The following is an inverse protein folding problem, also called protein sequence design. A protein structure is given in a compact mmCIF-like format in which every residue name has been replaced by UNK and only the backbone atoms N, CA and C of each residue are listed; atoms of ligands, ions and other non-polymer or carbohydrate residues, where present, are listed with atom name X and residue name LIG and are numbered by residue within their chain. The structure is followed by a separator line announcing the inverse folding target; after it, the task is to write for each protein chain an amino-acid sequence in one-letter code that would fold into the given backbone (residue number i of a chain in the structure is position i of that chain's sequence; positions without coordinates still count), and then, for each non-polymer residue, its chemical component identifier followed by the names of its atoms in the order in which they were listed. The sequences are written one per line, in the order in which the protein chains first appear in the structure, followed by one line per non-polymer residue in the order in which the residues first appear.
data_IF_303485900667
#
_entry.id   IF_303485900667
#
_cell.length_a   1.000
_cell.length_b   1.000
_cell.length_c   1.000
_cell.angle_alpha   90.00
_cell.angle_beta   90.00
_cell.angle_gamma   90.00
#
_symmetry.space_group_name_H-M   'P 1'
#
loop_
_entity.id
_entity.type
_entity.pdbx_description
1 polymer ?
#
# COMPACT_ATOMS: atom_id res chain seq x y z
N UNK A 1 15.25 -6.00 -4.34
CA UNK A 1 16.43 -4.55 -4.77
C UNK A 1 16.76 -4.51 -3.75
N UNK A 2 18.32 -4.83 -3.38
CA UNK A 2 19.06 -4.80 -2.53
C UNK A 2 18.86 -3.31 -2.60
N UNK A 3 18.97 -2.40 -1.59
CA UNK A 3 19.85 -0.41 -1.21
C UNK A 3 20.79 -1.12 -0.91
N UNK A 4 21.91 -0.99 -1.58
CA UNK A 4 22.85 -0.62 -0.83
C UNK A 4 23.57 0.84 -0.81
N UNK A 5 23.15 1.42 0.09
CA UNK A 5 23.44 2.65 0.52
C UNK A 5 25.02 2.81 1.02
N UNK A 6 25.64 3.47 -0.04
CA UNK A 6 27.39 3.63 0.47
C UNK A 6 27.20 5.06 0.63
N UNK A 7 28.33 5.53 1.87
CA UNK A 7 28.42 6.37 2.50
C UNK A 7 29.61 6.75 2.24
N UNK A 8 29.78 8.36 2.25
CA UNK A 8 30.53 9.68 1.40
C UNK A 8 31.40 8.79 2.43
N UNK A 9 33.11 9.32 2.10
CA UNK A 9 33.89 8.89 2.99
C UNK A 9 34.06 9.45 4.19
N UNK A 10 34.23 8.94 5.45
CA UNK A 10 33.92 9.54 6.87
C UNK A 10 35.31 9.35 7.12
N UNK A 11 35.75 10.86 7.08
CA UNK A 11 37.26 10.86 7.43
C UNK A 11 37.13 11.21 9.56
N UNK A 12 36.87 9.95 9.67
CA UNK A 12 37.36 9.61 11.49
C UNK A 12 38.08 9.95 11.44
N UNK A 13 39.00 11.41 11.79
CA UNK A 13 40.32 11.81 12.57
C UNK A 13 39.70 11.09 14.05
N UNK A 14 40.52 10.46 14.25
CA UNK A 14 40.82 10.19 16.12
C UNK A 14 39.84 9.86 17.11
N UNK A 15 39.45 8.69 17.06
CA UNK A 15 38.91 8.26 18.65
C UNK A 15 39.20 7.12 18.70
N UNK A 16 40.05 6.56 18.63
CA UNK A 16 40.46 4.87 19.49
C UNK A 16 42.07 5.87 20.40
N UNK A 17 41.59 5.84 21.38
CA UNK A 17 42.66 5.89 22.44
C UNK A 17 43.09 4.32 22.72
N UNK A 18 43.83 3.77 22.08
CA UNK A 18 44.54 2.72 23.10
C UNK A 18 44.44 2.10 24.27
N UNK A 19 43.83 1.41 24.88
CA UNK A 19 44.12 0.44 25.64
C UNK A 19 44.53 -1.08 25.42
N UNK A 20 45.56 -1.61 25.09
CA UNK A 20 46.04 -2.71 25.62
C UNK A 20 46.51 -2.57 27.03
N UNK A 21 47.04 -4.41 27.62
CA UNK A 21 47.20 -5.20 29.01
C UNK A 21 45.66 -5.11 29.56
N UNK A 22 45.41 -6.39 30.13
CA UNK A 22 46.01 -7.67 30.04
C UNK A 22 44.98 -8.60 29.69
N UNK A 23 45.08 -9.85 29.59
CA UNK A 23 45.47 -11.06 29.69
C UNK A 23 45.65 -12.22 28.84
N UNK A 24 46.49 -13.02 28.85
CA UNK A 24 47.15 -14.37 27.96
C UNK A 24 46.46 -15.45 29.11
N UNK A 25 46.79 -16.47 28.24
CA UNK A 25 46.21 -18.16 28.30
C UNK A 25 44.26 -18.26 28.38
N UNK A 26 44.54 -19.26 27.07
CA UNK A 26 45.43 -20.36 26.78
C UNK A 26 45.15 -20.81 25.35
N UNK A 27 46.45 -21.41 24.63
CA UNK A 27 46.23 -22.08 23.72
C UNK A 27 45.47 -23.30 23.52
N UNK A 28 44.54 -23.79 22.61
CA UNK A 28 44.73 -25.27 21.97
C UNK A 28 44.10 -24.82 20.53
N UNK A 29 45.31 -25.85 19.91
CA UNK A 29 45.37 -26.02 18.39
C UNK A 29 44.72 -27.28 18.21
N UNK A 30 43.59 -26.65 17.14
CA UNK A 30 43.51 -28.39 16.03
C UNK A 30 43.94 -27.95 14.97
N UNK A 31 44.83 -28.75 14.16
CA UNK A 31 45.36 -28.14 12.74
C UNK A 31 44.60 -29.43 12.09
N UNK A 32 44.16 -28.95 11.19
CA UNK A 32 43.19 -30.22 10.09
C UNK A 32 43.75 -29.19 8.56
N UNK A 33 44.75 -29.18 8.09
CA UNK A 33 45.33 -28.77 6.75
C UNK A 33 45.12 -29.66 5.82
N UNK A 34 44.51 -29.15 4.82
CA UNK A 34 44.41 -29.76 3.53
C UNK A 34 44.73 -28.33 2.65
N UNK A 35 46.05 -28.46 2.17
CA UNK A 35 46.85 -27.23 1.25
C UNK A 35 46.74 -28.35 -0.08
N UNK A 36 46.55 -27.24 -0.67
CA UNK A 36 47.46 -27.15 -2.43
C UNK A 36 47.00 -27.46 -3.55
N UNK A 37 46.94 -26.99 -4.64
CA UNK A 37 47.17 -25.32 -5.50
C UNK A 37 46.79 -24.46 -7.01
N UNK A 38 47.04 -24.29 -7.85
CA UNK A 38 46.39 -23.54 -8.20
C UNK A 38 46.67 -22.96 -9.76
N UNK A 39 46.30 -21.82 -10.41
CA UNK A 39 46.51 -21.25 -11.34
C UNK A 39 45.95 -21.51 -12.71
N UNK A 40 45.89 -21.02 -13.77
CA UNK A 40 45.43 -19.46 -13.48
C UNK A 40 44.66 -19.19 -15.07
N UNK A 41 44.03 -18.23 -15.64
CA UNK A 41 44.26 -17.54 -16.92
C UNK A 41 43.25 -16.11 -17.31
N UNK A 42 43.70 -14.93 -17.13
CA UNK A 42 43.30 -14.18 -18.22
C UNK A 42 44.23 -13.96 -19.11
N UNK A 43 43.65 -13.29 -20.40
CA UNK A 43 43.48 -12.31 -20.75
C UNK A 43 42.68 -11.40 -22.01
N UNK A 44 41.95 -10.70 -22.33
CA UNK A 44 41.74 -9.96 -23.23
C UNK A 44 41.46 -10.03 -24.25
N UNK A 45 41.24 -8.85 -25.63
CA UNK A 45 39.93 -7.74 -25.12
C UNK A 45 39.22 -7.23 -26.66
N UNK A 46 38.18 -7.03 -26.29
CA UNK A 46 38.25 -5.87 -27.74
C UNK A 46 37.03 -5.08 -27.27
N UNK A 47 37.14 -3.60 -27.85
CA UNK A 47 37.36 -2.37 -27.58
C UNK A 47 36.44 -1.50 -28.49
N UNK A 48 35.54 -0.73 -28.50
CA UNK A 48 34.92 0.35 -28.98
C UNK A 48 33.81 0.25 -29.72
N UNK A 49 32.72 1.13 -29.68
CA UNK A 49 32.39 2.81 -29.33
C UNK A 49 31.05 3.31 -29.78
N UNK A 50 31.08 4.64 -29.08
CA UNK A 50 30.19 5.55 -29.67
C UNK A 50 28.54 5.14 -29.60
N UNK A 51 27.87 5.97 -28.38
CA UNK A 51 27.10 7.03 -28.72
C UNK A 51 26.54 7.77 -29.54
N UNK A 52 25.44 8.27 -30.26
CA UNK A 52 24.27 9.47 -30.17
C UNK A 52 22.98 9.44 -29.48
N UNK A 53 22.64 10.52 -29.27
CA UNK A 53 21.51 11.38 -28.78
C UNK A 53 20.97 11.89 -29.83
N UNK A 54 19.37 12.11 -29.90
CA UNK A 54 18.27 13.12 -30.50
C UNK A 54 17.86 12.58 -31.39
N UNK A 55 16.49 12.65 -31.99
CA UNK A 55 15.70 13.74 -31.80
C UNK A 55 14.10 13.37 -32.07
N UNK A 56 13.52 14.29 -31.71
CA UNK A 56 11.92 14.66 -32.29
C UNK A 56 12.29 15.60 -33.22
N UNK A 57 11.49 14.77 -34.96
CA UNK A 57 10.83 15.76 -35.30
C UNK A 57 9.30 15.86 -36.07
N UNK A 58 8.71 16.33 -36.21
CA UNK A 58 6.63 15.84 -36.57
C UNK A 58 6.84 16.60 -38.28
N UNK A 59 6.42 15.59 -39.25
CA UNK A 59 5.64 16.42 -40.37
C UNK A 59 4.40 15.99 -40.72
N UNK A 60 3.36 16.86 -41.00
CA UNK A 60 2.02 16.86 -41.43
C UNK A 60 2.35 16.17 -43.27
N UNK A 61 1.23 15.73 -43.83
CA UNK A 61 1.25 16.57 -45.01
C UNK A 61 -0.25 15.76 -45.15
N UNK A 62 -1.38 16.88 -45.69
CA UNK A 62 -2.61 17.16 -46.46
C UNK A 62 -2.43 16.50 -47.66
N UNK A 63 -3.42 16.17 -48.96
CA UNK A 63 -4.61 16.50 -48.89
C UNK A 63 -5.03 15.78 -49.35
N UNK A 64 -6.57 15.06 -50.01
CA UNK A 64 -7.23 15.34 -51.00
C UNK A 64 -9.00 15.43 -50.49
N UNK A 65 -9.54 15.92 -50.64
CA UNK A 65 -11.37 15.87 -50.60
C UNK A 65 -11.85 15.27 -51.57
N UNK A 66 -13.16 14.47 -51.58
CA UNK A 66 -14.12 14.51 -52.11
C UNK A 66 -15.25 14.93 -51.28
N UNK A 67 -16.58 15.67 -51.76
CA UNK A 67 -17.90 16.70 -51.22
C UNK A 67 -19.10 15.76 -51.46
N UNK A 68 -19.89 16.01 -50.87
CA UNK A 68 -20.71 16.53 -50.08
C UNK A 68 -22.44 15.41 -49.54
N UNK A 69 -22.29 15.91 -48.03
CA UNK A 69 -23.96 16.29 -47.97
C UNK A 69 -24.28 17.14 -46.17
N UNK A 70 -24.88 18.17 -46.22
CA UNK A 70 -24.99 19.39 -45.67
C UNK A 70 -25.76 19.10 -44.11
N UNK A 71 -25.41 19.56 -43.56
CA UNK A 71 -25.99 19.29 -41.75
C UNK A 71 -27.43 20.40 -41.65
N UNK A 72 -28.04 20.31 -40.70
CA UNK A 72 -28.74 21.74 -40.36
C UNK A 72 -27.74 21.53 -38.20
N UNK A 73 -26.82 22.26 -38.03
CA UNK A 73 -26.34 22.86 -37.10
C UNK A 73 -27.44 23.08 -36.00
N UNK A 74 -27.23 22.51 -34.53
CA UNK A 74 -26.97 23.89 -33.67
C UNK A 74 -26.65 22.73 -32.33
N UNK A 75 -25.11 22.87 -32.01
CA UNK A 75 -24.20 22.38 -31.01
C UNK A 75 -24.62 23.28 -29.90
N UNK A 76 -25.80 23.47 -28.97
CA UNK A 76 -25.54 23.83 -27.55
C UNK A 76 -24.61 23.59 -27.15
N UNK A 77 -23.82 25.27 -26.95
CA UNK A 77 -22.73 25.35 -26.22
C UNK A 77 -22.88 24.70 -24.91
N UNK A 78 -22.37 23.90 -24.41
CA UNK A 78 -21.89 23.62 -22.97
C UNK A 78 -21.73 25.03 -22.63
N UNK A 79 -22.75 25.46 -21.30
CA UNK A 79 -22.32 26.54 -20.69
C UNK A 79 -21.14 26.34 -19.90
N UNK A 80 -19.88 26.50 -20.05
CA UNK A 80 -19.04 26.94 -19.19
C UNK A 80 -19.06 27.31 -17.96
N UNK A 81 -20.35 26.89 -17.26
CA UNK A 81 -20.09 26.57 -15.72
C UNK A 81 -18.95 26.84 -15.36
N UNK A 82 -18.77 28.04 -14.69
CA UNK A 82 -17.27 28.33 -13.92
C UNK A 82 -17.56 27.90 -13.03
N UNK A 83 -16.93 26.72 -12.74
CA UNK A 83 -17.24 25.98 -11.22
C UNK A 83 -16.40 27.08 -10.34
N UNK A 84 -16.76 27.20 -9.96
CA UNK A 84 -16.69 28.50 -8.75
C UNK A 84 -15.56 27.80 -7.57
N UNK A 85 -14.04 28.17 -8.19
CA UNK A 85 -13.60 27.52 -7.05
C UNK A 85 -13.28 28.34 -6.07
N UNK A 86 -13.68 27.44 -5.39
CA UNK A 86 -13.17 28.14 -4.19
C UNK A 86 -11.85 28.19 -2.88
N UNK A 87 -11.50 29.35 -3.17
CA UNK A 87 -10.11 29.88 -2.68
C UNK A 87 -9.90 29.85 -1.26
N UNK A 88 -9.86 28.91 -0.46
CA UNK A 88 -9.94 28.82 0.55
C UNK A 88 -8.33 28.92 0.97
N UNK A 89 -7.18 29.69 0.02
CA UNK A 89 -5.87 29.77 0.91
C UNK A 89 -6.31 31.34 1.13
N UNK A 90 -6.99 32.17 0.15
CA UNK A 90 -7.12 33.48 -0.11
C UNK A 90 -8.17 34.04 1.28
N UNK A 91 -8.60 33.40 1.96
CA UNK A 91 -9.68 33.55 3.23
C UNK A 91 -8.82 33.96 4.36
N UNK A 92 -8.74 35.27 5.02
CA UNK A 92 -8.38 35.36 6.45
C UNK A 92 -8.04 34.11 6.72
N UNK A 93 -7.02 33.58 7.90
CA UNK A 93 -7.10 32.65 8.25
C UNK A 93 -8.00 32.91 9.49
N UNK A 94 -8.95 32.51 9.41
CA UNK A 94 -9.86 33.07 10.53
C UNK A 94 -9.56 32.15 11.56
N UNK A 95 -9.31 32.90 12.90
CA UNK A 95 -9.14 32.77 14.19
C UNK A 95 -9.92 31.82 14.84
N UNK A 96 -10.48 30.33 14.15
CA UNK A 96 -10.91 29.27 14.56
C UNK A 96 -10.14 28.95 16.00
N UNK A 97 -10.52 29.44 16.93
CA UNK A 97 -10.17 28.97 18.72
C UNK A 97 -9.63 27.85 18.59
N UNK A 98 -8.94 27.15 18.86
CA UNK A 98 -8.83 25.77 19.84
C UNK A 98 -9.62 24.73 18.73
N UNK A 99 -8.77 24.50 17.82
CA UNK A 99 -8.74 23.15 16.67
C UNK A 99 -10.54 23.27 16.29
N UNK A 100 -11.03 23.82 16.40
CA UNK A 100 -12.32 23.93 15.62
C UNK A 100 -12.07 23.93 14.30
N UNK A 101 -12.60 23.73 13.30
CA UNK A 101 -12.28 23.02 11.77
C UNK A 101 -13.22 23.29 10.49
N UNK A 102 -14.44 23.13 11.43
CA UNK A 102 -15.65 23.94 10.71
C UNK A 102 -16.82 24.10 11.54
N UNK A 103 -17.80 24.56 11.25
CA UNK A 103 -18.66 25.24 11.88
C UNK A 103 -20.13 24.59 11.19
N UNK A 104 -20.21 24.58 9.84
CA UNK A 104 -21.66 23.22 9.11
C UNK A 104 -21.10 21.96 8.30
N UNK A 105 -21.65 21.10 8.75
CA UNK A 105 -21.35 20.22 7.68
C UNK A 105 -22.17 19.09 7.71
N UNK A 106 -22.79 19.30 6.09
CA UNK A 106 -24.15 18.28 6.01
C UNK A 106 -23.67 16.95 4.79
N UNK A 107 -23.38 16.12 4.53
CA UNK A 107 -23.50 15.02 3.49
C UNK A 107 -24.58 14.15 3.95
N UNK A 108 -24.72 13.18 2.33
CA UNK A 108 -25.56 12.04 2.05
C UNK A 108 -25.46 11.04 2.59
N UNK A 109 -24.44 10.89 3.87
CA UNK A 109 -23.88 9.56 4.41
C UNK A 109 -23.00 8.48 3.67
N UNK A 110 -22.51 7.51 3.91
CA UNK A 110 -21.93 6.33 3.05
C UNK A 110 -23.08 5.67 2.38
N UNK A 111 -22.67 4.82 0.89
CA UNK A 111 -22.78 4.29 0.25
C UNK A 111 -22.94 2.89 0.22
N UNK A 112 -23.88 2.24 1.00
CA UNK A 112 -23.43 0.34 1.21
C UNK A 112 -23.40 -0.45 -0.29
N UNK A 113 -22.54 -1.22 -0.25
CA UNK A 113 -22.85 -2.51 -1.28
C UNK A 113 -23.95 -2.86 -1.30
N UNK A 114 -24.23 -3.45 -2.62
CA UNK A 114 -25.59 -4.20 -2.60
C UNK A 114 -25.68 -5.41 -1.49
N UNK A 115 -26.85 -5.54 -1.68
CA UNK A 115 -27.14 -7.18 -1.08
C UNK A 115 -26.05 -8.52 -2.05
N UNK A 116 -26.33 -9.41 -1.12
CA UNK A 116 -25.51 -10.68 -1.62
C UNK A 116 -26.76 -10.67 -2.67
N UNK A 117 -26.51 -11.20 -4.00
CA UNK A 117 -27.67 -11.76 -4.91
C UNK A 117 -27.11 -13.68 -5.15
N UNK A 118 -27.97 -14.37 -5.21
CA UNK A 118 -27.62 -16.12 -4.49
C UNK A 118 -26.99 -16.50 -6.42
N UNK A 119 -26.57 -17.38 -6.29
CA UNK A 119 -26.52 -18.00 -7.45
C UNK A 119 -27.55 -18.52 -8.29
N UNK A 120 -27.45 -18.59 -9.32
CA UNK A 120 -28.39 -19.48 -10.10
C UNK A 120 -28.55 -20.93 -10.16
N UNK A 121 -29.57 -21.55 -9.70
CA UNK A 121 -29.51 -22.56 -9.39
C UNK A 121 -28.56 -23.66 -10.00
N UNK A 122 -28.48 -23.76 -11.31
CA UNK A 122 -27.41 -24.24 -12.57
C UNK A 122 -26.29 -24.07 -11.99
N UNK A 123 -25.53 -23.60 -10.65
CA UNK A 123 -23.96 -23.48 -10.24
C UNK A 123 -24.23 -24.25 -9.33
N UNK A 124 -23.47 -25.14 -9.13
CA UNK A 124 -23.36 -26.12 -7.54
C UNK A 124 -22.15 -25.90 -7.30
N UNK A 125 -22.09 -25.64 -5.93
CA UNK A 125 -20.84 -26.59 -4.91
C UNK A 125 -20.82 -27.89 -4.61
N UNK A 126 -20.09 -28.39 -4.92
CA UNK A 126 -19.29 -29.61 -4.51
C UNK A 126 -18.26 -29.86 -3.21
N UNK A 127 -18.88 -30.82 -2.67
CA UNK A 127 -17.64 -31.67 -1.62
C UNK A 127 -18.16 -33.03 -1.72
N UNK A 128 -17.02 -33.57 -1.94
CA UNK A 128 -16.52 -34.60 -1.91
C UNK A 128 -16.95 -35.55 -3.39
N UNK A 129 -17.11 -34.68 -4.65
CA UNK A 129 -17.86 -34.79 -5.69
C UNK A 129 -19.26 -35.10 -5.41
N UNK A 130 -20.14 -34.45 -4.74
CA UNK A 130 -21.56 -34.46 -4.43
C UNK A 130 -21.59 -33.33 -4.38
N UNK A 131 -23.06 -32.90 -5.33
CA UNK A 131 -23.71 -31.44 -5.25
C UNK A 131 -24.21 -31.16 -3.75
N UNK A 132 -23.84 -29.88 -3.56
CA UNK A 132 -23.92 -29.61 -1.85
C UNK A 132 -24.39 -27.80 -2.14
N UNK A 133 -25.84 -28.05 -2.01
CA UNK A 133 -26.46 -26.12 -1.45
C UNK A 133 -26.18 -25.74 -0.64
N UNK A 134 -25.26 -24.49 -0.06
CA UNK A 134 -24.81 -23.61 0.67
C UNK A 134 -25.50 -22.65 1.12
N UNK A 135 -26.19 -22.50 2.41
CA UNK A 135 -27.09 -21.27 2.75
C UNK A 135 -26.45 -20.15 2.19
N UNK A 136 -27.27 -18.78 2.60
CA UNK A 136 -26.77 -17.98 1.35
C UNK A 136 -25.56 -17.09 1.96
N UNK A 137 -25.29 -17.12 3.45
CA UNK A 137 -24.45 -16.62 3.75
C UNK A 137 -22.99 -17.74 3.82
N UNK A 138 -22.78 -18.50 3.61
CA UNK A 138 -21.85 -19.32 3.57
C UNK A 138 -21.69 -19.39 1.89
N UNK A 139 -22.49 -19.47 1.14
CA UNK A 139 -22.49 -19.54 -0.59
C UNK A 139 -21.79 -17.56 -0.73
N UNK A 140 -22.36 -16.61 0.32
CA UNK A 140 -21.50 -14.98 -0.22
C UNK A 140 -20.26 -15.29 -0.25
N UNK A 141 -19.51 -16.20 0.98
CA UNK A 141 -18.03 -16.21 1.66
C UNK A 141 -17.55 -17.21 0.46
N UNK A 142 -18.25 -18.53 -0.29
CA UNK A 142 -17.72 -18.97 -0.80
C UNK A 142 -17.34 -18.45 -1.84
N UNK A 143 -18.07 -17.74 -2.56
CA UNK A 143 -18.01 -16.70 -4.06
C UNK A 143 -16.83 -16.29 -4.00
N UNK A 144 -16.59 -15.36 -2.59
CA UNK A 144 -14.81 -14.85 -2.26
C UNK A 144 -13.65 -15.62 -2.93
N UNK A 145 -14.01 -16.54 -1.91
CA UNK A 145 -13.13 -17.59 -2.44
C UNK A 145 -12.53 -18.36 -4.04
N UNK A 146 -13.69 -18.54 -4.58
CA UNK A 146 -14.12 -19.00 -6.27
C UNK A 146 -13.63 -17.75 -6.90
N UNK A 147 -13.32 -16.72 -6.57
CA UNK A 147 -13.04 -15.46 -7.31
C UNK A 147 -11.80 -15.41 -7.01
N UNK A 148 -11.13 -15.90 -6.21
CA UNK A 148 -9.69 -15.80 -6.19
C UNK A 148 -9.16 -17.48 -6.16
N UNK A 149 -9.82 -17.82 -6.67
CA UNK A 149 -9.25 -19.84 -7.09
C UNK A 149 -8.02 -19.43 -7.82
N UNK A 150 -7.79 -18.95 -8.32
CA UNK A 150 -6.13 -19.38 -9.62
C UNK A 150 -5.20 -18.16 -9.33
N UNK A 151 -5.20 -17.39 -8.33
CA UNK A 151 -4.68 -16.17 -7.72
C UNK A 151 -3.97 -17.02 -6.83
N UNK A 152 -2.33 -16.37 -6.53
CA UNK A 152 -1.10 -17.03 -5.48
C UNK A 152 -1.73 -16.99 -4.11
N UNK A 153 -2.89 -16.26 -3.98
CA UNK A 153 -3.05 -16.17 -2.15
C UNK A 153 -3.72 -17.79 -2.08
N UNK A 154 -3.98 -18.64 -2.95
CA UNK A 154 -4.73 -19.83 -2.62
C UNK A 154 -3.79 -20.70 -2.59
N UNK A 155 -2.45 -20.27 -3.04
CA UNK A 155 -1.44 -21.20 -2.85
C UNK A 155 -0.76 -21.20 -1.31
N UNK A 156 -1.20 -19.86 -0.81
CA UNK A 156 -0.65 -20.00 1.10
C UNK A 156 -1.86 -20.80 2.04
N UNK A 157 -0.76 -21.16 2.73
CA UNK A 157 -1.29 -22.47 3.64
C UNK A 157 -2.28 -21.41 4.83
N UNK A 158 -1.28 -19.93 4.81
CA UNK A 158 -2.35 -19.16 5.90
C UNK A 158 -3.23 -18.73 5.57
N UNK A 159 -3.42 -18.73 4.47
CA UNK A 159 -4.91 -17.63 3.89
C UNK A 159 -5.79 -18.63 3.79
N UNK A 160 -5.64 -20.18 3.19
CA UNK A 160 -6.52 -20.96 3.00
C UNK A 160 -7.05 -21.49 4.61
N UNK A 161 -6.23 -21.96 5.45
CA UNK A 161 -6.73 -22.09 6.82
C UNK A 161 -7.48 -20.80 7.52
N UNK A 162 -7.06 -19.88 7.56
CA UNK A 162 -7.89 -18.23 7.96
C UNK A 162 -9.17 -18.47 6.88
N UNK A 163 -9.21 -18.68 5.62
CA UNK A 163 -10.57 -18.43 5.02
C UNK A 163 -11.50 -19.81 5.54
N UNK A 164 -10.74 -20.88 5.73
CA UNK A 164 -11.09 -22.17 6.14
C UNK A 164 -12.19 -21.93 7.33
N UNK A 165 -11.10 -21.16 8.67
CA UNK A 165 -11.77 -20.87 9.69
C UNK A 165 -13.07 -20.27 9.84
N UNK A 166 -12.63 -19.20 8.90
CA UNK A 166 -13.79 -18.23 9.08
C UNK A 166 -15.29 -18.67 8.29
N UNK A 167 -15.06 -19.29 7.38
CA UNK A 167 -16.02 -19.15 6.23
C UNK A 167 -17.10 -20.65 6.84
N UNK A 168 -16.54 -21.78 8.40
CA UNK A 168 -17.28 -22.45 8.75
C UNK A 168 -18.16 -21.23 9.86
N UNK A 169 -17.58 -20.25 10.18
CA UNK A 169 -18.36 -19.63 10.87
C UNK A 169 -19.77 -19.27 10.48
N UNK A 170 -19.93 -18.97 9.41
CA UNK A 170 -21.19 -18.22 8.52
C UNK A 170 -21.86 -19.53 7.69
N UNK A 171 -21.64 -20.92 8.15
CA UNK A 171 -22.35 -22.27 7.86
C UNK A 171 -23.41 -22.51 9.21
N UNK A 172 -24.27 -23.41 8.66
CA UNK A 172 -25.26 -24.15 9.73
C UNK A 172 -24.54 -24.61 10.25
N UNK A 173 -24.89 -25.59 11.33
CA UNK A 173 -24.39 -26.70 12.49
C UNK A 173 -24.80 -28.05 11.41
N UNK A 174 -25.76 -28.10 10.43
CA UNK A 174 -25.43 -29.34 9.39
C UNK A 174 -24.19 -29.26 8.37
N UNK A 175 -24.24 -28.20 7.89
CA UNK A 175 -22.71 -27.31 6.57
C UNK A 175 -21.45 -27.96 7.78
N UNK A 176 -21.71 -27.34 8.74
CA UNK A 176 -20.19 -27.43 9.49
C UNK A 176 -19.84 -28.68 9.73
N UNK A 177 -21.04 -29.89 10.03
CA UNK A 177 -20.94 -31.26 9.81
C UNK A 177 -20.47 -32.53 9.05
N UNK A 178 -20.97 -31.52 7.66
CA UNK A 178 -20.33 -32.22 6.37
C UNK A 178 -18.66 -31.57 6.05
N UNK A 179 -18.94 -30.24 6.15
CA UNK A 179 -17.67 -30.15 5.21
C UNK A 179 -16.67 -29.81 6.41
N UNK A 180 -15.65 -30.76 6.40
CA UNK A 180 -14.46 -30.68 7.13
C UNK A 180 -13.08 -30.47 6.94
N UNK A 181 -12.76 -30.30 5.40
CA UNK A 181 -11.52 -30.31 4.84
C UNK A 181 -11.93 -29.29 3.58
N UNK A 182 -11.09 -28.45 3.48
CA UNK A 182 -10.87 -27.73 2.09
C UNK A 182 -10.32 -28.26 0.86
N UNK A 183 -9.95 -29.64 1.04
CA UNK A 183 -8.97 -29.92 0.14
C UNK A 183 -10.12 -30.96 -0.80
N UNK A 184 -11.25 -31.49 -0.09
CA UNK A 184 -12.62 -32.25 -0.65
C UNK A 184 -13.81 -31.24 -1.17
N UNK A 185 -13.50 -29.86 -0.71
CA UNK A 185 -14.09 -28.46 -1.64
C UNK A 185 -14.06 -28.12 -3.24
N UNK A 186 -14.91 -28.18 -3.91
CA UNK A 186 -14.72 -27.60 -5.63
C UNK A 186 -15.27 -26.63 -5.89
N UNK A 187 -14.75 -25.39 -6.04
CA UNK A 187 -15.18 -24.14 -6.34
C UNK A 187 -15.08 -23.94 -8.05
N UNK A 188 -14.65 -24.37 -8.63
CA UNK A 188 -14.59 -24.82 -10.06
C UNK A 188 -15.69 -24.09 -10.78
N UNK A 189 -17.27 -24.73 -10.32
CA UNK A 189 -18.47 -23.95 -11.07
C UNK A 189 -18.66 -22.86 -10.91
N UNK A 190 -18.18 -22.50 -9.67
CA UNK A 190 -18.71 -20.60 -9.24
C UNK A 190 -17.54 -20.09 -9.86
N UNK A 191 -16.58 -20.63 -10.06
CA UNK A 191 -15.31 -20.08 -10.58
C UNK A 191 -15.71 -19.46 -12.17
N UNK A 192 -15.83 -20.88 -12.88
CA UNK A 192 -16.46 -20.77 -13.90
C UNK A 192 -17.58 -19.92 -14.60
N UNK A 193 -18.16 -19.55 -13.65
CA UNK A 193 -19.54 -18.80 -13.70
C UNK A 193 -19.16 -17.23 -13.29
N UNK A 194 -17.87 -16.82 -12.75
CA UNK A 194 -17.48 -15.75 -12.30
C UNK A 194 -17.35 -14.90 -13.55
N UNK A 195 -16.15 -16.35 -14.37
CA UNK A 195 -15.36 -15.47 -15.34
C UNK A 195 -16.54 -15.53 -16.64
N UNK A 196 -17.17 -15.93 -16.67
CA UNK A 196 -18.62 -15.91 -17.69
C UNK A 196 -19.22 -14.65 -17.58
N UNK A 197 -19.26 -14.03 -16.52
CA UNK A 197 -20.01 -13.03 -15.81
C UNK A 197 -19.31 -11.80 -15.92
N UNK A 198 -17.91 -12.25 -16.08
CA UNK A 198 -16.83 -11.16 -15.86
C UNK A 198 -16.94 -11.01 -17.90
N UNK A 199 -17.24 -11.77 -18.79
CA UNK A 199 -17.01 -12.16 -20.02
C UNK A 199 -18.10 -10.88 -20.56
N UNK A 200 -19.24 -11.71 -19.78
CA UNK A 200 -20.76 -11.04 -20.28
C UNK A 200 -20.44 -9.35 -20.17
N UNK A 201 -19.83 -8.88 -18.69
CA UNK A 201 -19.93 -7.53 -18.67
C UNK A 201 -18.84 -6.84 -19.54
N UNK A 202 -17.74 -7.67 -20.17
CA UNK A 202 -16.97 -6.54 -21.05
C UNK A 202 -17.66 -6.49 -22.45
N UNK A 203 -18.55 -7.72 -22.89
CA UNK A 203 -19.53 -7.84 -23.88
C UNK A 203 -21.26 -6.87 -23.88
N UNK A 204 -20.75 -6.47 -22.81
CA UNK A 204 -22.49 -5.03 -22.87
C UNK A 204 -21.97 -3.96 -23.35
N UNK A 205 -23.60 -3.92 -24.33
CA UNK A 205 -23.47 -2.97 -25.08
C UNK A 205 -23.66 -1.74 -24.62
N UNK A 206 -23.15 -0.49 -25.84
CA UNK A 206 -22.97 1.02 -25.18
C UNK A 206 -24.14 1.90 -24.69
N UNK A 207 -25.49 1.30 -24.97
CA UNK A 207 -26.63 1.45 -23.94
C UNK A 207 -26.83 1.06 -22.87
N UNK A 208 -26.30 -0.19 -22.49
CA UNK A 208 -26.19 -0.22 -21.18
C UNK A 208 -24.97 0.13 -20.14
N UNK A 209 -24.46 0.41 -21.10
CA UNK A 209 -22.78 0.83 -20.35
C UNK A 209 -22.89 2.41 -20.00
N UNK A 210 -23.74 3.12 -20.90
CA UNK A 210 -24.22 4.43 -20.65
C UNK A 210 -25.41 4.67 -19.39
N UNK A 211 -26.33 3.86 -19.10
CA UNK A 211 -27.24 3.42 -18.19
C UNK A 211 -26.72 3.44 -17.09
N UNK A 212 -25.58 2.60 -16.69
CA UNK A 212 -24.97 2.61 -15.27
C UNK A 212 -23.54 3.85 -15.11
N UNK A 213 -23.39 4.31 -15.62
CA UNK A 213 -22.62 5.68 -16.13
C UNK A 213 -23.68 6.62 -15.22
N UNK A 214 -25.25 6.88 -15.65
CA UNK A 214 -25.39 7.64 -15.22
C UNK A 214 -26.12 7.32 -13.83
N UNK A 215 -26.79 6.11 -13.67
CA UNK A 215 -26.55 5.76 -12.43
C UNK A 215 -25.47 6.40 -11.52
N UNK A 216 -24.55 6.05 -11.89
CA UNK A 216 -23.39 6.19 -10.81
C UNK A 216 -23.08 7.70 -10.75
N UNK A 217 -23.30 8.42 -11.15
CA UNK A 217 -22.99 9.93 -11.46
C UNK A 217 -24.49 10.25 -10.54
N UNK A 218 -25.53 9.90 -11.10
CA UNK A 218 -26.24 10.10 -9.60
C UNK A 218 -25.93 9.89 -8.31
N UNK A 219 -25.65 8.74 -8.05
CA UNK A 219 -25.44 8.32 -6.86
C UNK A 219 -24.12 9.84 -6.67
N UNK A 220 -22.87 9.98 -7.14
CA UNK A 220 -21.78 10.64 -6.66
C UNK A 220 -22.15 11.75 -6.82
N UNK A 221 -23.22 12.38 -7.44
CA UNK A 221 -24.30 14.28 -6.90
C UNK A 221 -24.79 14.20 -5.47
N UNK A 222 -25.22 12.63 -5.29
CA UNK A 222 -26.39 12.26 -3.60
C UNK A 222 -25.07 12.66 -2.80
N UNK A 223 -24.23 11.36 -2.74
CA UNK A 223 -23.07 11.24 -1.82
C UNK A 223 -21.94 11.34 -1.90
N UNK A 224 -21.56 11.99 -3.05
CA UNK A 224 -20.25 12.38 -3.40
C UNK A 224 -19.64 13.60 -3.29
N UNK A 225 -20.98 14.75 -2.57
CA UNK A 225 -20.59 15.76 -2.21
C UNK A 225 -20.90 15.64 -0.81
N UNK A 226 -20.28 16.93 0.28
CA UNK A 226 -20.64 17.10 0.96
C UNK A 226 -20.44 18.73 1.35
N UNK A 227 -21.58 20.03 2.06
CA UNK A 227 -21.20 20.73 2.30
C UNK A 227 -20.97 21.40 3.71
N UNK A 228 -19.63 21.91 3.29
CA UNK A 228 -18.58 22.45 4.63
C UNK A 228 -18.07 24.05 4.15
N UNK A 229 -19.13 24.64 5.70
CA UNK A 229 -18.97 26.15 6.12
C UNK A 229 -19.91 26.61 4.78
N UNK A 230 -20.49 25.98 4.00
CA UNK A 230 -21.19 26.78 2.43
C UNK A 230 -20.91 26.21 1.66
N UNK A 231 -19.99 26.14 1.75
CA UNK A 231 -18.85 25.43 0.16
C UNK A 231 -19.08 23.99 -0.21
N UNK A 232 -19.56 23.56 -1.27
CA UNK A 232 -19.37 22.23 -1.76
C UNK A 232 -17.66 21.80 -1.94
N UNK A 233 -18.09 20.41 -1.32
CA UNK A 233 -16.38 19.55 -1.41
C UNK A 233 -16.90 17.91 -1.77
N UNK A 234 -16.02 17.60 -2.31
CA UNK A 234 -15.51 16.42 -2.97
C UNK A 234 -15.43 14.94 -1.84
N UNK A 235 -16.27 14.35 -1.59
CA UNK A 235 -15.95 13.12 -0.70
C UNK A 235 -15.16 12.10 -1.39
N UNK A 236 -14.21 11.86 -1.14
CA UNK A 236 -12.83 10.88 -1.47
C UNK A 236 -13.44 9.63 -1.58
N UNK A 237 -13.85 8.96 -0.59
CA UNK A 237 -14.86 7.82 -0.54
C UNK A 237 -15.65 7.42 -0.09
N UNK A 238 -16.87 8.07 -0.49
CA UNK A 238 -18.30 7.81 0.31
C UNK A 238 -19.01 6.05 -0.11
N UNK A 239 -18.38 5.26 -0.93
CA UNK A 239 -18.88 3.91 -1.35
C UNK A 239 -18.19 3.27 0.02
N UNK A 240 -18.81 1.76 0.87
CA UNK A 240 -18.22 1.26 2.06
C UNK A 240 -17.68 0.65 1.27
N UNK A 241 -16.25 -0.71 1.73
CA UNK A 241 -16.12 -1.13 1.31
C UNK A 241 -16.86 -2.59 1.40
N UNK A 242 -17.17 -3.53 0.18
CA UNK A 242 -18.09 -4.67 0.32
C UNK A 242 -17.37 -5.72 1.10
N UNK A 243 -18.11 -6.60 1.71
CA UNK A 243 -17.21 -7.84 1.89
C UNK A 243 -16.70 -8.47 1.40
N UNK A 244 -15.56 -9.43 1.87
CA UNK A 244 -14.65 -10.01 0.97
C UNK A 244 -13.60 -11.09 1.62
N UNK A 245 -12.22 -11.27 1.00
CA UNK A 245 -11.32 -11.97 1.85
C UNK A 245 -10.36 -11.04 2.03
N UNK A 246 -9.92 -10.70 2.90
CA UNK A 246 -8.76 -9.66 3.54
C UNK A 246 -7.47 -10.47 3.28
N UNK A 247 -6.63 -9.84 2.14
CA UNK A 247 -5.76 -9.78 1.08
C UNK A 247 -4.37 -8.74 1.51
N UNK A 248 -3.59 -8.89 3.17
CA UNK A 248 -2.42 -8.12 4.07
C UNK A 248 -1.65 -8.54 2.60
N UNK A 249 -0.91 -6.92 2.70
CA UNK A 249 0.56 -7.28 2.30
C UNK A 249 1.67 -8.01 2.49
N UNK A 250 2.57 -8.70 1.91
CA UNK A 250 3.36 -9.31 2.45
C UNK A 250 3.05 -10.75 3.22
N UNK A 251 3.97 -11.17 4.24
CA UNK A 251 3.54 -12.06 5.18
C UNK A 251 2.85 -11.64 6.56
N UNK A 252 1.35 -11.19 5.83
CA UNK A 252 0.58 -10.79 7.27
C UNK A 252 -0.07 -11.79 7.78
N UNK A 253 -0.24 -11.99 8.83
CA UNK A 253 -0.51 -13.36 9.45
C UNK A 253 -2.29 -13.64 9.61
N UNK A 254 -3.17 -12.22 9.48
CA UNK A 254 -4.23 -12.83 8.87
C UNK A 254 -4.71 -12.68 7.67
N UNK A 255 -4.13 -12.65 6.66
CA UNK A 255 -4.36 -12.93 5.05
C UNK A 255 -5.70 -13.91 5.37
N UNK A 256 -6.61 -14.15 4.33
CA UNK A 256 -7.18 -15.15 4.03
C UNK A 256 -8.71 -15.21 5.38
N UNK A 257 -8.45 -14.31 5.99
CA UNK A 257 -10.22 -13.81 7.38
C UNK A 257 -10.80 -12.94 6.65
N UNK A 258 -12.15 -13.44 6.48
CA UNK A 258 -13.22 -12.75 6.18
C UNK A 258 -13.47 -11.03 6.73
N UNK A 259 -13.74 -10.57 5.77
CA UNK A 259 -13.84 -8.90 5.82
C UNK A 259 -15.71 -9.29 5.73
N UNK A 260 -15.92 -9.21 6.78
CA UNK A 260 -17.51 -8.87 7.04
C UNK A 260 -18.23 -7.41 6.10
N UNK A 261 -19.54 -7.84 5.89
CA UNK A 261 -20.05 -6.46 5.43
C UNK A 261 -20.36 -5.47 6.66
N UNK A 262 -20.19 -4.25 6.48
CA UNK A 262 -20.50 -3.22 7.38
C UNK A 262 -21.97 -3.18 7.46
N UNK A 263 -22.96 -3.32 8.41
CA UNK A 263 -23.58 -3.02 8.64
C UNK A 263 -24.51 -1.52 9.31
N UNK A 264 -25.15 -0.75 9.04
CA UNK A 264 -25.79 0.82 9.43
C UNK A 264 -25.39 1.00 11.12
N UNK A 265 -25.41 -0.01 11.92
CA UNK A 265 -25.27 0.40 13.28
C UNK A 265 -23.90 0.05 13.80
N UNK A 266 -23.00 -0.44 12.47
CA UNK A 266 -21.48 -0.09 12.38
C UNK A 266 -20.82 1.12 11.96
N UNK A 267 -21.69 2.04 11.64
CA UNK A 267 -21.33 3.30 11.25
C UNK A 267 -21.80 4.53 12.26
N UNK A 268 -20.71 5.54 12.20
CA UNK A 268 -20.59 6.37 12.99
C UNK A 268 -20.61 7.68 12.67
N UNK A 269 -21.48 8.32 12.03
CA UNK A 269 -22.74 9.64 12.14
C UNK A 269 -21.24 10.73 12.43
N UNK A 270 -20.93 11.85 11.40
CA UNK A 270 -19.82 13.33 12.14
C UNK A 270 -20.45 13.82 11.18
N UNK A 271 -21.52 14.51 11.64
CA UNK A 271 -21.94 15.96 10.87
C UNK A 271 -22.43 17.27 11.86
N UNK A 272 -22.18 18.45 11.39
CA UNK A 272 -22.76 19.90 12.38
C UNK A 272 -22.73 19.74 13.80
N UNK A 273 -23.73 18.65 14.21
CA UNK A 273 -23.32 18.90 15.55
C UNK A 273 -22.15 17.86 16.37
N UNK A 274 -21.04 17.60 15.58
CA UNK A 274 -19.92 16.89 16.25
C UNK A 274 -18.82 17.86 15.27
N UNK A 275 -17.75 18.18 16.02
CA UNK A 275 -16.51 18.72 15.77
C UNK A 275 -15.57 17.98 14.59
N UNK A 276 -15.41 18.02 13.75
CA UNK A 276 -14.18 17.68 12.48
C UNK A 276 -13.29 18.17 12.05
N UNK A 277 -11.99 17.89 11.49
CA UNK A 277 -11.38 18.26 11.24
C UNK A 277 -10.50 18.09 9.64
N UNK A 278 -11.04 19.23 8.41
CA UNK A 278 -10.51 19.31 6.98
C UNK A 278 -9.62 19.14 6.84
N UNK A 279 -9.31 18.44 5.73
CA UNK A 279 -7.67 17.73 5.40
C UNK A 279 -6.79 18.79 4.20
N UNK A 280 -7.75 19.60 3.82
CA UNK A 280 -6.53 20.71 2.64
C UNK A 280 -5.73 21.33 3.40
N UNK A 281 -5.51 22.28 4.33
CA UNK A 281 -5.37 22.99 5.35
C UNK A 281 -4.47 22.06 5.96
N UNK A 282 -4.23 20.81 6.22
CA UNK A 282 -3.26 20.20 7.07
C UNK A 282 -1.98 19.91 5.48
N UNK A 283 -1.56 19.67 4.33
CA UNK A 283 -1.31 19.21 3.44
C UNK A 283 -0.66 20.30 3.01
N UNK A 284 -0.58 22.17 3.03
CA UNK A 284 0.15 23.50 2.93
C UNK A 284 0.48 23.20 4.68
N UNK A 285 0.25 23.25 5.55
CA UNK A 285 1.11 23.27 7.09
C UNK A 285 1.94 21.93 6.85
N UNK A 286 1.76 20.71 6.12
CA UNK A 286 3.03 20.00 6.20
C UNK A 286 4.00 19.93 4.98
N UNK A 287 3.58 20.96 4.21
CA UNK A 287 4.93 21.36 3.13
C UNK A 287 5.27 22.35 3.70
N UNK A 288 5.22 23.71 4.85
CA UNK A 288 5.24 24.83 5.45
C UNK A 288 6.20 24.22 6.87
N UNK A 289 6.13 23.17 7.08
CA UNK A 289 6.63 22.38 8.63
C UNK A 289 8.06 21.81 7.46
N UNK A 290 8.26 21.54 6.65
CA UNK A 290 9.35 20.62 5.90
C UNK A 290 10.11 21.80 5.35
N UNK A 291 9.36 23.13 4.96
CA UNK A 291 10.14 24.18 4.78
C UNK A 291 10.82 24.89 5.49
N UNK A 292 10.15 24.83 6.38
CA UNK A 292 10.95 24.99 8.04
C UNK A 292 12.01 24.09 8.35
N UNK A 293 11.74 23.33 8.18
CA UNK A 293 12.95 22.51 8.65
C UNK A 293 13.87 22.65 8.31
N UNK A 294 13.76 22.85 6.80
CA UNK A 294 14.94 23.17 5.64
C UNK A 294 15.78 24.01 6.10
N UNK A 295 15.14 25.43 7.06
CA UNK A 295 15.95 26.15 7.14
C UNK A 295 17.33 25.65 8.76
N UNK A 296 16.74 24.80 8.88
CA UNK A 296 17.31 24.82 10.44
C UNK A 296 18.39 23.16 10.25
N UNK A 297 18.02 22.86 8.95
CA UNK A 297 18.59 21.25 8.65
C UNK A 297 20.26 21.01 9.27
N UNK A 298 20.95 21.72 9.03
CA UNK A 298 22.13 21.92 9.10
C UNK A 298 22.71 21.70 10.60
N UNK A 299 21.67 22.85 11.21
CA UNK A 299 22.08 22.82 12.85
C UNK A 299 21.72 21.27 13.29
N UNK A 300 20.91 21.26 13.25
CA UNK A 300 20.05 19.55 13.42
C UNK A 300 21.09 18.39 13.30
N UNK A 301 21.79 18.13 11.71
CA UNK A 301 22.80 17.34 11.62
C UNK A 301 24.20 17.49 12.59
N UNK A 302 24.49 18.84 12.76
CA UNK A 302 25.50 19.18 13.72
C UNK A 302 25.28 18.37 15.30
N UNK A 303 23.85 19.06 16.02
CA UNK A 303 23.81 18.51 16.77
C UNK A 303 23.78 16.70 16.97
N UNK A 304 23.29 16.15 16.17
CA UNK A 304 23.15 14.22 16.28
C UNK A 304 24.72 13.88 15.43
N UNK A 305 25.62 14.67 15.06
CA UNK A 305 27.18 14.18 15.30
C UNK A 305 27.81 14.39 16.31
N UNK A 306 26.98 15.60 16.93
CA UNK A 306 27.74 16.00 18.43
C UNK A 306 27.34 15.10 19.52
N UNK A 307 25.67 14.71 19.42
CA UNK A 307 25.42 13.67 20.27
C UNK A 307 25.57 12.22 20.48
N UNK A 308 25.83 11.52 18.77
CA UNK A 308 26.88 10.32 19.16
C UNK A 308 28.17 9.95 19.61
N UNK A 309 28.81 11.33 20.10
CA UNK A 309 29.92 10.85 21.27
C UNK A 309 29.22 10.95 22.83
N UNK A 310 27.92 11.12 22.94
CA UNK A 310 27.55 11.13 24.16
C UNK A 310 28.22 10.13 25.20
N UNK A 311 28.40 10.32 26.58
CA UNK A 311 28.81 9.33 27.48
C UNK A 311 26.96 8.27 27.35
N UNK A 312 25.82 9.18 27.45
CA UNK A 312 24.55 8.27 27.64
C UNK A 312 23.74 7.44 26.14
N UNK A 313 23.91 6.14 26.39
CA UNK A 313 23.57 4.83 25.30
C UNK A 313 22.58 6.16 24.45
N UNK A 314 21.34 6.04 25.29
CA UNK A 314 20.11 6.33 24.74
C UNK A 314 20.30 8.10 24.16
N UNK A 315 21.17 8.88 24.45
CA UNK A 315 21.58 9.84 23.41
C UNK A 315 21.75 9.71 21.99
N UNK A 316 22.81 8.30 21.85
CA UNK A 316 23.59 7.84 21.00
C UNK A 316 22.63 7.47 20.08
N UNK A 317 21.87 6.38 20.77
CA UNK A 317 20.91 5.42 19.82
C UNK A 317 19.77 6.35 18.91
N UNK A 318 19.48 7.69 19.40
CA UNK A 318 18.64 8.59 18.96
C UNK A 318 19.35 9.01 18.09
N UNK A 319 20.76 9.71 18.32
CA UNK A 319 21.19 10.14 16.89
C UNK A 319 21.47 9.63 15.81
N UNK A 320 21.86 8.02 15.88
CA UNK A 320 21.72 7.52 14.84
C UNK A 320 20.66 7.20 14.35
N UNK A 321 19.82 6.72 15.07
CA UNK A 321 18.30 7.14 13.90
C UNK A 321 18.04 8.15 13.62
N UNK A 322 17.61 9.58 13.92
CA UNK A 322 18.09 10.44 13.33
C UNK A 322 18.78 10.32 12.05
N UNK A 323 20.43 10.44 11.83
CA UNK A 323 20.77 10.58 11.01
C UNK A 323 20.66 9.42 9.94
N UNK A 324 20.53 8.38 10.46
CA UNK A 324 19.45 7.24 9.43
C UNK A 324 18.18 7.53 8.87
N UNK A 325 17.31 8.61 9.30
CA UNK A 325 15.89 9.39 8.89
C UNK A 325 16.27 10.12 8.08
N UNK A 326 17.59 11.02 8.01
CA UNK A 326 18.21 12.04 7.51
C UNK A 326 18.44 11.74 6.23
N UNK A 327 19.59 10.44 6.14
CA UNK A 327 20.59 10.35 5.06
C UNK A 327 19.81 9.31 4.11
N UNK A 328 19.03 8.19 4.60
CA UNK A 328 18.29 7.11 4.05
C UNK A 328 17.05 7.19 4.50
N UNK A 329 16.24 8.25 4.29
CA UNK A 329 15.15 8.52 4.50
C UNK A 329 14.08 7.20 5.37
N UNK A 330 14.52 6.82 6.02
CA UNK A 330 14.30 5.77 6.74
C UNK A 330 12.54 6.01 7.22
N UNK A 331 11.99 5.14 7.26
CA UNK A 331 10.63 5.66 7.90
C UNK A 331 10.69 5.46 9.25
N UNK A 332 10.12 6.56 10.36
CA UNK A 332 10.62 6.26 12.04
C UNK A 332 10.40 4.98 12.47
N UNK A 333 8.71 4.31 12.03
CA UNK A 333 9.09 2.67 12.67
C UNK A 333 8.48 2.86 14.06
N UNK A 334 7.10 2.37 14.39
CA UNK A 334 6.36 2.04 15.34
C UNK A 334 6.51 0.17 15.70
N UNK A 335 6.31 0.40 17.03
CA UNK A 335 6.41 -1.14 17.35
C UNK A 335 5.08 -1.14 17.17
N UNK A 336 4.65 -3.20 16.49
CA UNK A 336 3.98 -3.63 15.97
C UNK A 336 3.62 -5.15 16.92
N UNK A 337 2.68 -5.72 16.74
CA UNK A 337 2.02 -6.78 17.16
C UNK A 337 2.11 -7.76 16.15
N UNK A 338 3.22 -8.24 15.98
CA UNK A 338 3.62 -9.64 15.06
C UNK A 338 2.61 -10.79 14.46
N UNK A 339 1.84 -10.74 15.49
CA UNK A 339 0.83 -11.57 15.39
C UNK A 339 -0.73 -11.12 15.10
N UNK A 340 -0.97 -9.49 14.72
CA UNK A 340 -1.80 -8.85 14.12
C UNK A 340 -1.67 -8.46 12.86
N UNK A 341 -0.13 -7.89 12.70
CA UNK A 341 0.21 -6.83 11.43
C UNK A 341 1.76 -7.89 10.87
N UNK A 342 1.69 -7.76 9.85
CA UNK A 342 3.13 -8.28 9.17
C UNK A 342 4.06 -7.61 9.87
N UNK A 343 5.38 -8.87 9.97
CA UNK A 343 6.43 -8.14 10.30
C UNK A 343 7.05 -7.20 9.33
N UNK A 344 7.36 -5.87 9.62
CA UNK A 344 7.95 -4.82 8.79
C UNK A 344 8.73 -3.89 9.87
N UNK A 345 9.54 -3.95 9.38
CA UNK A 345 10.45 -2.14 10.37
C UNK A 345 10.68 -1.33 9.87
N UNK A 346 10.63 0.13 10.74
CA UNK A 346 11.22 1.10 10.12
C UNK A 346 12.58 1.35 11.17
N UNK A 347 13.48 2.60 11.32
CA UNK A 347 14.49 3.00 12.08
C UNK A 347 14.20 2.52 12.94
N UNK A 348 13.51 2.95 13.99
CA UNK A 348 13.62 2.74 15.60
C UNK A 348 13.19 1.17 15.94
N UNK A 349 12.73 0.35 14.67
CA UNK A 349 12.01 -0.78 15.00
C UNK A 349 13.26 -1.60 14.19
N UNK A 350 14.48 -1.36 13.87
CA UNK A 350 15.40 -2.55 13.26
C UNK A 350 16.30 -3.09 14.42
N UNK A 351 16.16 -4.53 14.10
CA UNK A 351 16.93 -5.98 14.71
C UNK A 351 17.82 -6.14 14.49
N UNK A 352 18.88 -6.46 15.48
CA UNK A 352 20.25 -6.81 14.87
C UNK A 352 20.94 -8.12 13.76
N UNK A 353 19.55 -8.65 13.43
CA UNK A 353 19.55 -9.46 11.90
C UNK A 353 19.15 -8.23 11.13
N UNK A 354 19.01 -7.47 10.87
CA UNK A 354 19.08 -6.03 10.24
C UNK A 354 19.85 -5.81 8.94
N UNK A 355 20.87 -5.72 10.52
CA UNK A 355 22.59 -4.86 9.93
C UNK A 355 23.48 -5.51 9.61
N UNK A 356 24.11 -5.83 8.95
CA UNK A 356 25.91 -6.17 8.69
C UNK A 356 26.71 -4.96 8.80
N UNK A 357 27.88 -5.11 9.42
CA UNK A 357 28.87 -3.97 9.55
C UNK A 357 29.94 -5.06 9.19
N UNK A 358 30.94 -3.96 7.96
CA UNK A 358 31.99 -4.29 7.40
C UNK A 358 32.98 -3.50 7.61
N UNK A 359 34.53 -4.11 8.14
CA UNK A 359 35.52 -3.09 8.72
C UNK A 359 35.78 -2.64 6.84
N UNK A 360 35.70 -3.41 5.98
CA UNK A 360 35.89 -3.43 4.43
C UNK A 360 35.13 -3.77 3.34
N UNK A 361 34.41 -2.96 2.85
CA UNK A 361 33.05 -3.86 1.42
C UNK A 361 33.85 -3.50 0.46
N UNK A 362 33.93 -4.10 -0.81
CA UNK A 362 33.96 -3.37 -2.33
C UNK A 362 34.52 -2.06 -2.68
N UNK A 363 36.19 -2.45 -1.06
CA UNK A 363 36.91 -0.69 -1.69
C UNK A 363 36.26 0.03 -0.55
N UNK A 364 35.45 0.21 -0.17
CA UNK A 364 34.87 1.24 1.13
C UNK A 364 34.87 0.91 2.37
N UNK A 365 35.96 1.72 3.36
CA UNK A 365 36.03 1.70 4.64
C UNK A 365 34.69 1.67 5.39
N UNK A 366 34.39 0.97 6.36
CA UNK A 366 33.42 1.09 7.46
C UNK A 366 31.60 1.41 7.04
N UNK A 367 31.65 -0.05 6.21
CA UNK A 367 30.03 -0.42 5.45
C UNK A 367 29.41 -1.12 6.30
N UNK A 368 27.69 -0.13 6.09
CA UNK A 368 27.28 -1.15 6.90
C UNK A 368 25.72 -1.60 6.03
N UNK A 369 25.24 -2.61 5.75
CA UNK A 369 24.42 -3.32 5.10
C UNK A 369 22.98 -3.24 5.96
N UNK A 370 22.12 -2.26 5.34
CA UNK A 370 20.91 -2.52 5.96
C UNK A 370 19.70 -3.44 5.01
N UNK A 371 19.20 -5.02 5.21
CA UNK A 371 18.76 -5.84 5.07
C UNK A 371 17.15 -5.63 5.03
N UNK A 372 16.86 -4.69 4.34
CA UNK A 372 15.51 -4.32 4.82
C UNK A 372 14.55 -5.16 4.00
N UNK A 373 13.64 -5.62 3.90
CA UNK A 373 12.51 -6.20 2.67
C UNK A 373 11.85 -5.52 2.27
N UNK A 374 11.96 -5.16 1.07
CA UNK A 374 11.26 -3.91 0.02
C UNK A 374 9.70 -4.20 0.39
N UNK A 375 8.78 -2.84 0.17
CA UNK A 375 7.62 -3.41 0.12
C UNK A 375 7.15 -3.51 -1.20
N UNK A 376 6.72 -4.96 -1.42
CA UNK A 376 6.22 -4.96 -2.65
C UNK A 376 4.84 -5.05 -2.70
#
# INVERSE_FOLDING_TARGET
MEKSAIVDNFKIENAFRKDEEETKMKTEVNDESKKVPPTPVKPTPETKSKIKKRSNNSSKKNSTKTENEESPTKKKKKKDEKTEVWKWWEEEKDKKKGGTKWTTLIHGGPLFPPAYEPLPKTVNFKYNGSNMALNPEAEEVATFYARLLDHEYTTKDIFNRNFFIDWRKTMTSEEREIIKDLDKCDFSQLRNYFVSETEKRKAMTKEEKLKMKEEREKEQKEYGIALIDGHEQAIANFRIEPPGIFRGRGKHPKIGCLKRRIQPENVIINCSNQSSKLKGEKDLEKFEKARSLGKIIDQIRQKYFDEMKSKEMKIRQRAVAIYFIDKFALRAGNEKDTNETADTVGCCSLRCEHIKLYKEFEGQMLVFKVSIVPFQ
#
